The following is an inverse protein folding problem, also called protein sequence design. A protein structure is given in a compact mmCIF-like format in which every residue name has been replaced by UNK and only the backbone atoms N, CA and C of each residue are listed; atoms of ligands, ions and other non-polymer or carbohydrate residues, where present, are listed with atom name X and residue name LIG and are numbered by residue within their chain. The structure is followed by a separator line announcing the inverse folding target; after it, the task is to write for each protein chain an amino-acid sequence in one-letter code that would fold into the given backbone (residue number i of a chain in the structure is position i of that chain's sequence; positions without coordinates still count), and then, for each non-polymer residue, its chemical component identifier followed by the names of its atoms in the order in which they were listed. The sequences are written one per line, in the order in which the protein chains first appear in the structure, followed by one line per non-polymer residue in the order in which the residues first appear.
data_IF_126019006440
#
_entry.id   IF_126019006440
#
_cell.length_a   1.000
_cell.length_b   1.000
_cell.length_c   1.000
_cell.angle_alpha   90.00
_cell.angle_beta   90.00
_cell.angle_gamma   90.00
#
_symmetry.space_group_name_H-M   'P 1'
#
loop_
_entity.id
_entity.type
_entity.pdbx_description
1 polymer ?
#
# COMPACT_ATOMS: atom_id res chain seq x y z
N UNK A 1 -13.33 28.18 8.52
CA UNK A 1 -14.17 27.50 7.89
C UNK A 1 -13.43 26.13 7.31
N UNK A 2 -13.20 25.00 8.08
CA UNK A 2 -12.64 23.73 7.25
C UNK A 2 -13.76 23.21 6.53
N UNK A 3 -13.36 23.07 5.61
CA UNK A 3 -14.17 22.65 4.86
C UNK A 3 -13.77 21.09 4.34
N UNK A 4 -15.05 20.63 5.48
CA UNK A 4 -15.57 19.08 5.35
C UNK A 4 -15.68 18.49 4.41
N UNK A 5 -14.57 18.48 3.17
CA UNK A 5 -14.40 17.40 2.17
C UNK A 5 -14.47 16.18 2.83
N UNK A 6 -15.80 15.36 3.04
CA UNK A 6 -16.03 14.31 2.52
C UNK A 6 -16.08 14.18 0.80
N UNK A 7 -15.03 13.33 0.53
CA UNK A 7 -15.04 12.85 -1.13
C UNK A 7 -16.47 12.65 -1.21
N UNK A 8 -17.34 13.02 -2.21
CA UNK A 8 -18.10 11.89 -2.99
C UNK A 8 -17.79 10.80 -2.99
N UNK A 9 -19.20 9.99 -2.07
CA UNK A 9 -18.89 8.56 -1.89
C UNK A 9 -18.95 7.73 -2.89
N UNK A 10 -19.21 8.37 -4.41
CA UNK A 10 -18.73 7.89 -5.83
C UNK A 10 -17.23 7.84 -6.26
N UNK A 11 -16.39 9.02 -5.53
CA UNK A 11 -15.11 9.11 -6.08
C UNK A 11 -14.04 8.30 -5.09
N UNK A 12 -14.94 8.27 -3.83
CA UNK A 12 -13.91 6.77 -3.26
C UNK A 12 -14.51 5.68 -3.89
N UNK A 13 -15.63 5.20 -4.04
CA UNK A 13 -15.67 4.11 -4.58
C UNK A 13 -14.88 3.55 -6.04
N UNK A 14 -14.91 4.64 -6.85
CA UNK A 14 -13.77 4.76 -8.34
C UNK A 14 -12.87 4.69 -7.59
N UNK A 15 -12.34 5.18 -7.04
CA UNK A 15 -10.44 4.95 -6.40
C UNK A 15 -10.52 3.63 -6.09
N UNK A 16 -11.54 2.80 -5.14
CA UNK A 16 -11.15 1.60 -4.90
C UNK A 16 -11.83 0.42 -5.57
N UNK A 17 -12.23 1.19 -6.49
CA UNK A 17 -12.70 0.10 -8.13
C UNK A 17 -11.20 -0.12 -8.80
N UNK A 18 -10.49 0.89 -9.13
CA UNK A 18 -9.62 1.26 -10.23
C UNK A 18 -8.42 0.78 -8.77
N UNK A 19 -7.92 0.72 -7.94
CA UNK A 19 -7.23 0.10 -6.82
C UNK A 19 -7.21 -2.08 -6.99
N UNK A 20 -8.68 -1.79 -6.88
CA UNK A 20 -9.10 -3.64 -6.91
C UNK A 20 -8.51 -3.97 -8.30
N UNK A 21 -8.64 -3.51 -9.48
CA UNK A 21 -8.78 -3.77 -10.86
C UNK A 21 -7.21 -3.70 -11.26
N UNK A 22 -6.52 -2.51 -10.72
CA UNK A 22 -4.88 -2.48 -10.61
C UNK A 22 -4.16 -3.88 -9.47
N UNK A 23 -4.79 -4.54 -8.47
CA UNK A 23 -4.26 -4.95 -7.44
C UNK A 23 -4.47 -6.84 -8.55
N UNK A 24 -5.45 -7.06 -8.97
CA UNK A 24 -6.02 -8.13 -10.05
C UNK A 24 -4.91 -8.46 -10.90
N UNK A 25 -5.02 -7.18 -11.28
CA UNK A 25 -3.83 -7.46 -12.93
C UNK A 25 -4.57 -8.38 -13.73
N UNK A 26 -5.78 -8.64 -13.52
CA UNK A 26 -6.72 -9.54 -14.52
C UNK A 26 -6.46 -11.17 -14.42
N UNK A 27 -5.79 -11.46 -12.94
CA UNK A 27 -5.51 -12.86 -12.81
C UNK A 27 -6.96 -13.17 -12.28
N UNK A 28 -7.60 -14.78 -12.34
CA UNK A 28 -8.27 -15.05 -11.56
C UNK A 28 -7.83 -15.47 -9.85
N UNK A 29 -8.77 -15.06 -9.17
CA UNK A 29 -8.77 -15.03 -8.10
C UNK A 29 -9.60 -15.59 -7.34
N UNK A 30 -9.97 -16.24 -6.29
CA UNK A 30 -10.52 -16.96 -5.53
C UNK A 30 -11.92 -16.39 -4.73
N UNK A 31 -13.10 -16.63 -4.69
CA UNK A 31 -13.96 -15.74 -3.84
C UNK A 31 -13.67 -15.54 -2.24
N UNK A 32 -12.17 -15.68 -1.86
CA UNK A 32 -12.16 -15.42 -0.75
C UNK A 32 -11.28 -14.30 -0.25
N UNK A 33 -9.93 -15.01 -1.67
CA UNK A 33 -8.92 -13.59 -2.06
C UNK A 33 -9.86 -12.24 -2.34
N UNK A 34 -10.73 -12.34 -3.42
CA UNK A 34 -11.49 -11.24 -3.80
C UNK A 34 -11.89 -10.21 -2.32
N UNK A 35 -12.13 -10.70 -1.17
CA UNK A 35 -12.27 -10.10 0.02
C UNK A 35 -11.36 -9.36 0.26
N UNK A 36 -10.07 -10.07 0.49
CA UNK A 36 -8.62 -9.67 0.78
C UNK A 36 -8.05 -8.86 -0.19
N UNK A 37 -8.65 -8.89 -1.52
CA UNK A 37 -8.12 -7.59 -1.93
C UNK A 37 -8.82 -6.48 -2.09
N UNK A 38 -10.34 -6.54 -1.76
CA UNK A 38 -10.87 -5.46 -1.18
C UNK A 38 -10.70 -4.39 0.05
N UNK A 39 -10.23 -5.24 1.06
CA UNK A 39 -9.91 -4.51 2.45
C UNK A 39 -8.57 -3.37 1.48
N UNK A 40 -7.46 -4.08 0.90
CA UNK A 40 -6.42 -3.74 0.45
C UNK A 40 -6.64 -2.69 -0.50
N UNK A 41 -7.74 -2.59 -1.54
CA UNK A 41 -8.00 -1.63 -2.04
C UNK A 41 -8.22 -0.40 -1.78
N UNK A 42 -9.12 -0.82 -0.90
CA UNK A 42 -9.85 0.20 -0.07
C UNK A 42 -8.79 0.92 0.99
N UNK A 43 -7.51 0.78 1.37
CA UNK A 43 -6.55 0.95 2.43
C UNK A 43 -5.92 1.73 0.88
N UNK A 44 -5.78 1.73 -0.10
CA UNK A 44 -4.82 2.04 -0.82
C UNK A 44 -5.39 3.58 -1.58
N UNK A 45 -6.84 3.19 -1.43
CA UNK A 45 -8.19 4.38 -2.11
C UNK A 45 -7.65 5.36 -1.14
N UNK A 46 -7.48 5.15 0.04
CA UNK A 46 -7.59 5.95 1.29
C UNK A 46 -6.64 6.55 1.31
N UNK A 47 -5.52 6.08 0.88
CA UNK A 47 -4.09 6.94 0.99
C UNK A 47 -4.39 7.83 -0.34
N UNK A 48 -4.78 7.51 -1.51
CA UNK A 48 -4.88 8.33 -2.75
C UNK A 48 -5.60 9.54 -2.20
N UNK A 49 -6.54 9.20 -1.78
CA UNK A 49 -7.52 10.42 -0.74
C UNK A 49 -7.16 11.06 0.16
N UNK A 50 -6.79 10.67 1.20
CA UNK A 50 -5.50 11.68 1.84
C UNK A 50 -4.15 12.60 1.19
N UNK A 51 -3.38 12.08 -0.18
CA UNK A 51 -2.86 12.51 -0.42
C UNK A 51 -3.45 13.47 -1.46
N UNK A 52 -5.16 13.71 -1.82
CA UNK A 52 -5.05 14.50 -2.63
C UNK A 52 -5.57 15.83 -1.98
N UNK A 53 -6.11 15.69 -0.39
CA UNK A 53 -6.43 16.63 0.55
C UNK A 53 -4.82 16.93 1.15
N UNK A 54 -3.98 16.57 1.20
CA UNK A 54 -2.97 17.22 1.48
C UNK A 54 -2.28 18.18 0.72
N UNK A 55 -2.05 17.73 -0.38
CA UNK A 55 -2.26 18.88 -1.45
C UNK A 55 -2.48 19.49 -2.19
N UNK A 56 -3.84 19.57 -1.38
CA UNK A 56 -4.94 21.03 -1.57
C UNK A 56 -4.76 21.96 -0.73
N UNK A 57 -4.59 21.65 1.04
CA UNK A 57 -4.78 22.17 2.09
C UNK A 57 -3.21 22.72 2.59
N UNK A 58 -2.10 21.59 1.79
CA UNK A 58 -0.81 22.00 2.84
C UNK A 58 -0.49 21.28 3.14
N UNK A 59 0.49 20.85 3.72
CA UNK A 59 1.84 20.23 4.23
C UNK A 59 1.38 20.52 5.86
N UNK A 60 1.15 21.33 5.77
CA UNK A 60 1.05 22.35 7.22
C UNK A 60 -0.44 22.82 7.52
N UNK A 61 -1.42 22.50 7.90
CA UNK A 61 -2.55 23.14 8.61
C UNK A 61 -2.62 23.71 10.09
N UNK A 62 -2.85 24.98 9.99
CA UNK A 62 -2.47 25.95 11.40
C UNK A 62 -1.25 25.26 11.96
N UNK A 63 -0.46 25.75 11.40
CA UNK A 63 0.86 25.54 11.66
C UNK A 63 1.44 24.19 12.35
N UNK A 64 0.62 23.15 12.57
CA UNK A 64 0.81 21.34 11.90
C UNK A 64 0.86 20.47 11.36
N UNK A 65 1.82 19.73 11.34
CA UNK A 65 1.59 18.75 10.41
C UNK A 65 0.13 17.89 9.86
N UNK A 66 -0.29 17.89 8.65
CA UNK A 66 -1.39 17.38 8.05
C UNK A 66 -1.92 16.47 9.02
N UNK A 67 -3.23 16.04 9.52
CA UNK A 67 -3.66 15.16 10.06
C UNK A 67 -3.56 13.76 8.90
N UNK A 68 -3.97 13.46 7.36
CA UNK A 68 -3.55 13.08 7.26
C UNK A 68 -2.53 12.28 7.44
N UNK A 69 -1.54 12.53 7.49
CA UNK A 69 -0.07 11.90 7.96
C UNK A 69 -0.33 11.09 8.49
N UNK A 70 -1.09 10.94 9.80
CA UNK A 70 -1.20 9.29 10.80
C UNK A 70 -2.14 8.93 9.90
N UNK A 71 -3.06 9.29 8.87
CA UNK A 71 -4.30 8.11 8.31
C UNK A 71 -3.28 7.30 7.58
N UNK A 72 -2.42 8.06 6.64
CA UNK A 72 -1.40 7.33 6.08
C UNK A 72 -0.40 6.57 6.06
N UNK A 73 0.06 7.11 7.39
CA UNK A 73 1.32 6.16 8.22
C UNK A 73 0.47 4.80 8.66
N UNK A 74 -0.87 5.06 9.11
CA UNK A 74 -1.55 3.60 9.64
C UNK A 74 -2.22 3.15 8.49
N UNK A 75 -2.54 3.42 7.51
CA UNK A 75 -3.36 2.46 6.22
C UNK A 75 -1.57 1.94 5.41
N UNK A 76 -0.19 2.52 5.60
CA UNK A 76 0.92 1.90 4.93
C UNK A 76 1.09 0.39 5.97
N UNK A 77 1.24 1.00 7.63
CA UNK A 77 1.39 -0.29 8.31
C UNK A 77 0.29 -1.27 7.97
N UNK A 78 -0.95 -0.70 7.67
CA UNK A 78 -1.43 -2.13 7.32
C UNK A 78 -1.67 -3.04 6.01
N UNK A 79 -1.26 -1.98 4.90
CA UNK A 79 -0.91 -2.92 3.82
C UNK A 79 0.28 -3.63 4.07
N UNK A 80 1.21 -3.32 4.84
CA UNK A 80 2.36 -4.09 4.74
C UNK A 80 2.39 -5.11 5.71
N UNK A 81 1.53 -5.47 6.72
CA UNK A 81 1.08 -6.50 7.22
C UNK A 81 0.02 -7.34 6.51
N UNK A 82 -0.91 -6.72 5.26
CA UNK A 82 -1.24 -8.00 4.56
C UNK A 82 -0.15 -8.14 3.34
N UNK A 83 0.77 -7.29 2.79
CA UNK A 83 1.61 -8.49 1.93
C UNK A 83 2.20 -9.52 2.45
N UNK A 84 2.72 -9.45 3.70
CA UNK A 84 3.45 -9.92 4.82
C UNK A 84 2.80 -11.37 4.79
N UNK A 85 1.72 -11.51 5.25
CA UNK A 85 0.58 -12.12 5.20
C UNK A 85 0.04 -13.08 3.92
N UNK A 86 -0.19 -12.55 3.22
CA UNK A 86 -0.37 -12.86 1.69
C UNK A 86 0.11 -12.62 0.52
N UNK A 87 1.98 -12.82 0.84
CA UNK A 87 2.58 -12.55 -0.39
C UNK A 87 2.30 -13.42 -1.86
N UNK A 88 1.72 -14.31 -1.74
CA UNK A 88 0.87 -15.41 -3.20
C UNK A 88 0.50 -13.96 -3.78
N UNK A 89 -0.76 -13.04 -3.31
CA UNK A 89 -1.58 -12.35 -3.59
C UNK A 89 -1.24 -11.01 -3.81
N UNK A 90 0.11 -10.24 -2.83
CA UNK A 90 -0.04 -9.10 -3.22
C UNK A 90 1.70 -8.85 -3.07
N UNK A 91 2.31 -10.16 -3.56
CA UNK A 91 4.04 -9.83 -3.30
C UNK A 91 4.81 -9.80 -4.77
N UNK A 92 4.04 -9.63 -5.60
CA UNK A 92 4.53 -9.94 -7.42
C UNK A 92 5.61 -10.68 -7.32
N UNK A 93 5.49 -11.69 -8.36
CA UNK A 93 6.44 -12.67 -9.09
C UNK A 93 7.52 -13.24 -7.71
N UNK A 94 8.07 -13.63 -6.91
CA UNK A 94 8.87 -14.64 -6.59
C UNK A 94 8.35 -15.86 -6.61
N UNK A 95 7.75 -16.23 -8.13
CA UNK A 95 7.90 -17.84 -8.51
C UNK A 95 8.46 -17.93 -9.63
N UNK A 96 9.55 -17.51 -9.57
CA UNK A 96 10.78 -18.60 -10.87
C UNK A 96 12.05 -17.85 -10.82
N UNK A 97 12.95 -17.74 -10.29
CA UNK A 97 14.06 -17.35 -10.59
C UNK A 97 14.95 -16.14 -9.24
N UNK A 98 15.80 -17.05 -8.70
CA UNK A 98 17.43 -16.75 -8.19
C UNK A 98 17.12 -15.48 -7.29
N UNK A 99 16.48 -15.51 -6.64
CA UNK A 99 17.18 -14.50 -4.99
C UNK A 99 17.52 -15.63 -3.90
N UNK A 100 18.67 -15.99 -4.21
CA UNK A 100 19.85 -16.36 -2.94
C UNK A 100 20.13 -15.63 -2.36
N UNK A 101 19.33 -15.41 -1.20
CA UNK A 101 19.27 -14.29 -0.09
C UNK A 101 21.22 -15.14 0.35
N UNK A 102 22.20 -14.60 -0.24
CA UNK A 102 23.70 -14.16 0.47
C UNK A 102 23.42 -13.72 1.94
N UNK A 103 23.67 -14.49 2.63
CA UNK A 103 23.30 -13.86 4.19
C UNK A 103 24.72 -13.11 4.27
N UNK A 104 24.52 -11.34 5.41
CA UNK A 104 25.67 -10.75 5.51
C UNK A 104 27.06 -11.81 5.52
N UNK A 105 27.26 -12.75 5.70
CA UNK A 105 28.55 -13.17 6.37
C UNK A 105 28.70 -13.86 5.30
N UNK A 106 28.44 -14.13 4.09
CA UNK A 106 29.42 -14.26 2.81
C UNK A 106 29.87 -13.24 2.35
N UNK A 107 29.91 -12.13 2.45
CA UNK A 107 30.22 -10.59 2.44
C UNK A 107 32.00 -10.29 2.89
N UNK A 108 32.01 -11.17 4.15
CA UNK A 108 33.24 -11.21 4.86
C UNK A 108 33.99 -12.21 4.54
N UNK A 109 33.74 -13.41 3.80
CA UNK A 109 35.02 -14.20 3.59
C UNK A 109 35.73 -13.72 1.79
N UNK A 110 34.96 -12.73 1.44
CA UNK A 110 35.97 -12.31 0.30
C UNK A 110 36.82 -11.04 0.78
N UNK A 111 36.89 -10.52 1.99
CA UNK A 111 37.75 -9.55 2.20
C UNK A 111 39.07 -10.20 3.20
N UNK A 112 38.89 -11.20 3.65
CA UNK A 112 40.23 -12.07 4.37
C UNK A 112 40.39 -13.22 3.88
N UNK A 113 41.15 -13.49 2.73
CA UNK A 113 41.37 -14.70 2.13
C UNK A 113 42.08 -15.45 3.10
N UNK A 114 40.95 -16.69 2.98
CA UNK A 114 41.04 -18.22 3.88
C UNK A 114 40.21 -18.97 3.16
#
# INVERSE_FOLDING_TARGET
MAHDFEPDADVRRERDRVARKRIIGGREISEIDHVWVGIVSGLVAQIEEVRTLIERDGVLVNGEAHPGFDVQRKASQEIRGWIERRPDLFGGDKIKGQRTTKTQKDRFKHVLGM
#
